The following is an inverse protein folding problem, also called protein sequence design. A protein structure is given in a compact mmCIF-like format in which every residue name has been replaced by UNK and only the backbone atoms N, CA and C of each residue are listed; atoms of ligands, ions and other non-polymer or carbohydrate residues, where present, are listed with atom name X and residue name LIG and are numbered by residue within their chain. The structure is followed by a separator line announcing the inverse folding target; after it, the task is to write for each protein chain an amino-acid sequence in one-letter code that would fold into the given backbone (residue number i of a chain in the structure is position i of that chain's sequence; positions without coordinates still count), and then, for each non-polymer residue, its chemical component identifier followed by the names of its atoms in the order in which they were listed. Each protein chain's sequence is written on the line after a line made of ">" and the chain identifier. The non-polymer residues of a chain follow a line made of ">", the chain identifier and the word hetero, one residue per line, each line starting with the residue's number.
data_IF_800944363712
#
_entry.id   IF_800944363712
#
_cell.length_a   1.000
_cell.length_b   1.000
_cell.length_c   1.000
_cell.angle_alpha   90.00
_cell.angle_beta   90.00
_cell.angle_gamma   90.00
#
_symmetry.space_group_name_H-M   'P 1'
#
loop_
_entity.id
_entity.type
_entity.pdbx_description
1 polymer ?
#
# COMPACT_ATOMS: atom_id res chain seq x y z
N UNK A 1 -13.78 2.66 8.23
CA UNK A 1 -12.87 3.24 7.17
C UNK A 1 -14.06 4.52 6.76
N UNK A 2 -12.70 5.19 5.98
CA UNK A 2 -13.65 6.53 5.36
C UNK A 2 -13.03 7.00 4.05
N UNK A 3 -13.79 7.17 3.02
CA UNK A 3 -13.58 7.26 1.31
C UNK A 3 -12.81 8.80 0.89
N UNK A 4 -11.88 9.12 0.85
CA UNK A 4 -11.77 9.97 -0.04
C UNK A 4 -11.45 10.50 -1.25
N UNK A 5 -12.05 11.62 -1.80
CA UNK A 5 -11.60 11.69 -3.12
C UNK A 5 -10.56 12.65 -3.10
N UNK A 6 -9.18 12.74 -3.94
CA UNK A 6 -8.03 13.48 -4.03
C UNK A 6 -6.66 12.71 -3.87
N UNK A 7 -5.71 13.13 -3.59
CA UNK A 7 -4.07 12.86 -3.76
C UNK A 7 -3.87 12.30 -2.17
N UNK A 8 -3.04 11.06 -2.46
CA UNK A 8 -2.51 10.34 -1.67
C UNK A 8 -1.70 11.06 -0.66
N UNK A 9 -0.76 12.41 -1.59
CA UNK A 9 0.22 12.56 -1.31
C UNK A 9 0.08 13.95 -0.95
N UNK A 10 -1.24 14.08 -0.50
CA UNK A 10 -2.03 15.54 0.73
C UNK A 10 -1.52 15.10 1.96
N UNK A 11 -1.50 13.39 2.35
CA UNK A 11 -1.26 13.02 3.43
C UNK A 11 0.26 12.85 4.26
N UNK A 12 0.88 13.69 3.44
CA UNK A 12 2.33 13.87 3.94
C UNK A 12 2.75 15.07 5.01
N UNK A 13 3.16 14.63 6.14
CA UNK A 13 2.60 15.78 7.31
C UNK A 13 1.24 15.16 8.22
N UNK A 14 0.58 14.31 7.64
CA UNK A 14 -0.67 13.84 8.42
C UNK A 14 -1.18 12.75 8.76
N UNK A 15 -0.72 11.97 7.94
CA UNK A 15 -0.68 10.20 8.15
C UNK A 15 0.40 9.69 9.22
N UNK A 16 -0.04 8.84 9.96
CA UNK A 16 1.36 7.97 11.05
C UNK A 16 1.42 6.97 9.90
N UNK A 17 0.80 6.15 9.24
CA UNK A 17 1.33 5.53 8.16
C UNK A 17 0.66 5.61 6.96
N UNK A 18 1.35 5.48 5.62
CA UNK A 18 1.12 5.99 4.23
C UNK A 18 1.16 4.31 3.50
N UNK A 19 0.19 3.18 3.16
CA UNK A 19 0.16 2.26 2.78
C UNK A 19 0.19 2.00 0.91
N UNK A 20 1.22 1.61 0.06
CA UNK A 20 1.33 1.63 -1.04
C UNK A 20 0.71 0.59 -1.75
N UNK A 21 -0.26 0.25 -2.31
CA UNK A 21 -0.49 -1.08 -3.34
C UNK A 21 1.00 -1.45 -4.39
N UNK A 22 1.53 -2.67 -3.84
CA UNK A 22 2.80 -2.95 -4.46
C UNK A 22 1.97 -4.37 -4.78
N UNK A 23 3.45 -5.29 -5.43
CA UNK A 23 3.45 -6.58 -6.00
C UNK A 23 4.22 -7.26 -5.18
N UNK A 24 4.42 -8.45 -5.47
CA UNK A 24 5.59 -9.68 -5.13
C UNK A 24 6.57 -9.87 -5.87
N UNK A 25 7.00 -9.12 -6.89
CA UNK A 25 8.10 -8.80 -7.67
C UNK A 25 9.30 -8.11 -7.83
N UNK A 26 10.52 -8.75 -7.11
CA UNK A 26 11.89 -8.69 -7.18
C UNK A 26 12.65 -8.16 -8.01
N UNK A 27 13.50 -7.25 -8.19
CA UNK A 27 14.67 -7.25 -9.26
C UNK A 27 15.55 -8.10 -8.42
N UNK A 28 16.86 -8.19 -9.77
CA UNK A 28 17.89 -8.67 -9.69
C UNK A 28 18.87 -8.33 -8.52
N UNK A 29 19.09 -7.16 -8.14
CA UNK A 29 19.06 -6.24 -6.72
C UNK A 29 18.47 -6.61 -5.71
N UNK A 30 17.49 -7.04 -5.68
CA UNK A 30 16.43 -7.94 -4.50
C UNK A 30 15.24 -6.37 -4.12
N UNK A 31 14.90 -5.44 -4.75
CA UNK A 31 14.21 -4.33 -4.82
C UNK A 31 13.11 -4.44 -5.27
N UNK A 32 12.15 -4.04 -4.05
CA UNK A 32 10.68 -4.16 -5.10
C UNK A 32 10.45 -3.60 -6.38
N UNK A 33 9.79 -4.11 -7.31
CA UNK A 33 9.50 -3.42 -8.63
C UNK A 33 8.16 -2.70 -8.30
N UNK A 34 8.61 -1.26 -8.43
CA UNK A 34 7.58 -0.19 -8.03
C UNK A 34 7.77 0.85 -9.41
N UNK A 35 7.24 0.81 -10.82
CA UNK A 35 7.55 0.95 -11.82
C UNK A 35 6.06 1.74 -12.42
N UNK A 36 5.08 1.25 -12.46
CA UNK A 36 4.08 2.18 -12.11
C UNK A 36 3.03 2.69 -11.26
N UNK A 37 2.32 3.86 -12.09
CA UNK A 37 0.86 4.40 -11.15
C UNK A 37 1.86 4.36 -9.54
N UNK A 38 0.69 4.54 -8.57
CA UNK A 38 1.20 5.03 -7.37
C UNK A 38 2.22 4.73 -6.54
N UNK A 39 2.99 3.42 -6.74
CA UNK A 39 4.00 2.67 -6.17
C UNK A 39 5.03 3.46 -6.84
N UNK A 40 4.93 4.19 -8.22
CA UNK A 40 6.36 4.34 -8.93
C UNK A 40 6.47 6.24 -8.10
N UNK A 41 5.17 6.46 -7.98
CA UNK A 41 5.20 7.70 -7.27
C UNK A 41 5.93 7.61 -6.07
N UNK A 42 5.47 6.93 -5.17
CA UNK A 42 6.33 6.41 -3.76
C UNK A 42 7.82 6.22 -4.41
N UNK A 43 8.07 5.85 -4.83
CA UNK A 43 9.61 5.39 -5.15
C UNK A 43 10.32 6.98 -5.90
N UNK A 44 9.18 7.85 -6.20
CA UNK A 44 9.58 8.86 -6.62
C UNK A 44 10.31 9.84 -5.46
N UNK A 45 8.74 10.52 -4.28
CA UNK A 45 8.91 10.62 -3.22
C UNK A 45 9.90 10.00 -2.41
N UNK A 46 10.00 8.83 -2.35
CA UNK A 46 10.88 7.44 -1.71
C UNK A 46 12.01 6.63 -1.76
N UNK A 47 13.09 7.31 -2.32
CA UNK A 47 13.84 6.54 -3.66
C UNK A 47 14.78 5.12 -2.49
N UNK A 48 14.30 4.96 -0.99
CA UNK A 48 14.66 3.90 -1.02
C UNK A 48 13.81 2.86 -0.03
N UNK A 49 12.66 3.18 -0.65
CA UNK A 49 11.35 2.34 -0.45
C UNK A 49 11.25 0.59 -1.33
N UNK A 50 11.88 0.89 -2.45
CA UNK A 50 12.33 -0.27 -3.19
C UNK A 50 13.19 -1.09 -2.51
N UNK A 51 14.12 -0.73 -1.88
CA UNK A 51 15.08 -1.19 -1.47
C UNK A 51 14.63 -1.62 0.07
N UNK A 52 14.26 -1.25 1.00
CA UNK A 52 13.62 -1.56 1.99
C UNK A 52 12.61 -2.62 2.07
N UNK A 53 11.39 -2.74 1.54
CA UNK A 53 10.36 -3.39 1.02
C UNK A 53 11.09 -5.11 0.52
N UNK A 54 12.02 -4.62 -0.48
CA UNK A 54 12.69 -6.06 -0.82
C UNK A 54 13.32 -6.40 0.21
N UNK A 55 13.98 -6.02 0.91
CA UNK A 55 14.49 -6.86 2.35
C UNK A 55 12.97 -7.51 3.00
N UNK A 56 12.23 -7.08 3.41
CA UNK A 56 11.10 -7.76 3.98
C UNK A 56 10.20 -8.56 2.95
N UNK A 57 9.97 -8.60 2.11
CA UNK A 57 9.06 -9.36 1.07
C UNK A 57 9.81 -10.40 0.57
N UNK A 58 9.44 -11.71 0.60
CA UNK A 58 9.67 -13.03 0.31
C UNK A 58 9.52 -13.15 -1.39
N UNK A 59 10.07 -13.01 -1.97
CA UNK A 59 9.60 -13.13 -3.89
C UNK A 59 8.67 -13.99 -3.50
N UNK A 60 7.60 -14.23 -4.25
CA UNK A 60 6.48 -14.62 -4.99
C UNK A 60 5.52 -15.33 -3.50
N UNK A 61 5.77 -14.64 -2.61
CA UNK A 61 5.00 -15.02 -1.20
C UNK A 61 3.67 -14.04 -0.85
N UNK A 62 2.55 -14.44 -0.33
CA UNK A 62 2.39 -13.16 0.57
C UNK A 62 3.08 -12.92 1.56
N UNK A 63 2.75 -11.42 1.92
CA UNK A 63 3.26 -10.93 2.59
C UNK A 63 2.55 -9.81 3.26
N UNK A 64 1.06 -9.59 2.50
CA UNK A 64 0.26 -8.84 3.18
C UNK A 64 0.58 -7.16 3.06
N UNK A 65 1.19 -7.10 4.54
CA UNK A 65 1.65 -5.86 4.63
C UNK A 65 3.12 -5.80 5.39
N UNK A 66 4.25 -4.46 4.85
CA UNK A 66 5.18 -4.61 5.53
C UNK A 66 5.47 -3.04 5.25
N UNK A 67 5.99 -2.68 6.44
CA UNK A 67 6.41 -0.85 7.07
C UNK A 67 7.55 -0.65 7.43
N UNK A 68 7.90 0.35 7.25
CA UNK A 68 9.25 1.16 7.79
C UNK A 68 9.50 2.41 8.08
N UNK A 69 10.22 3.10 9.20
CA UNK A 69 9.73 4.33 9.25
C UNK A 69 10.79 5.19 8.44
N UNK A 70 9.63 6.00 8.13
CA UNK A 70 10.70 6.92 7.07
C UNK A 70 10.10 8.85 7.43
N UNK A 71 10.45 9.61 7.14
CA UNK A 71 10.98 10.96 7.12
C UNK A 71 10.54 11.83 6.09
N UNK A 72 10.02 12.58 6.41
CA UNK A 72 9.73 14.15 4.93
C UNK A 72 9.90 15.21 5.87
N UNK A 73 10.62 15.82 5.34
CA UNK A 73 11.05 17.15 5.61
C UNK A 73 11.21 17.16 7.30
N UNK A 74 10.55 17.84 8.35
CA UNK A 74 10.41 17.61 9.77
C UNK A 74 9.35 16.70 10.15
N UNK A 75 8.73 15.48 9.69
CA UNK A 75 7.70 15.02 10.57
C UNK A 75 8.27 13.97 9.72
N UNK A 76 8.20 12.75 10.31
CA UNK A 76 8.68 11.01 10.72
C UNK A 76 6.77 10.73 10.21
N UNK A 77 7.29 9.38 9.55
CA UNK A 77 5.84 8.10 9.63
C UNK A 77 6.59 7.33 9.33
N UNK A 78 5.35 6.33 8.89
CA UNK A 78 5.30 5.17 8.26
C UNK A 78 5.41 5.08 7.12
N UNK A 79 5.91 4.61 6.07
CA UNK A 79 5.24 3.85 4.97
C UNK A 79 5.44 2.60 4.82
N UNK A 80 4.27 2.31 4.01
CA UNK A 80 4.27 0.64 3.76
C UNK A 80 4.30 0.34 2.65
N UNK A 81 4.08 -1.22 2.56
CA UNK A 81 3.59 -2.20 0.86
C UNK A 81 2.39 -2.92 1.73
N UNK A 82 1.78 -2.57 1.00
CA UNK A 82 0.27 -3.03 0.90
C UNK A 82 0.30 -4.46 -0.55
N UNK A 83 0.35 -5.38 0.26
CA UNK A 83 0.10 -6.37 -1.35
C UNK A 83 -1.17 -6.47 -1.91
N UNK A 84 -0.98 -6.22 -3.49
CA UNK A 84 -2.29 -6.69 -4.53
C UNK A 84 -2.17 -7.16 -5.09
N UNK A 85 -0.84 -7.50 -5.46
CA UNK A 85 -0.14 -8.36 -6.89
C UNK A 85 1.09 -9.46 -6.38
N UNK A 86 1.05 -10.67 -7.03
CA UNK A 86 1.96 -11.78 -6.82
C UNK A 86 3.34 -11.09 -8.07
N UNK A 87 2.86 -10.72 -9.05
CA UNK A 87 3.44 -9.84 -10.34
C UNK A 87 2.96 -9.03 -10.56
N UNK A 88 3.53 -7.73 -10.68
CA UNK A 88 3.50 -6.56 -11.59
C UNK A 88 2.54 -6.63 -12.44
N UNK A 89 2.75 -7.50 -14.00
CA UNK A 89 2.81 -7.82 -14.66
C UNK A 89 1.10 -8.37 -15.52
N UNK A 90 0.88 -8.98 -13.46
CA UNK A 90 -0.68 -9.79 -13.79
C UNK A 90 -2.01 -8.67 -13.09
N UNK A 91 -2.88 -8.83 -13.53
CA UNK A 91 -4.40 -8.52 -12.71
C UNK A 91 -3.95 -8.80 -11.07
N UNK A 92 -4.76 -7.62 -10.10
CA UNK A 92 -4.98 -7.81 -8.96
C UNK A 92 -5.75 -9.09 -8.19
N UNK A 93 -5.49 -10.19 -7.65
CA UNK A 93 -6.15 -11.18 -7.40
C UNK A 93 -6.83 -10.36 -6.04
N UNK A 94 -8.33 -10.87 -5.61
CA UNK A 94 -9.11 -10.15 -4.45
C UNK A 94 -9.17 -11.17 -3.75
N UNK A 95 -8.63 -12.57 -3.86
CA UNK A 95 -8.39 -13.05 -2.34
C UNK A 95 -7.02 -12.30 -1.77
N UNK A 96 -6.05 -11.81 -2.33
CA UNK A 96 -4.87 -11.22 -2.01
C UNK A 96 -5.01 -9.85 -1.05
N UNK A 97 -5.89 -8.75 -2.01
CA UNK A 97 -6.36 -8.27 -1.09
C UNK A 97 -7.00 -8.06 0.11
N UNK A 98 -8.17 -9.26 -0.06
CA UNK A 98 -8.89 -9.89 1.27
C UNK A 98 -7.93 -9.83 2.51
N UNK A 99 -6.69 -10.93 2.29
CA UNK A 99 -5.69 -11.53 3.04
C UNK A 99 -4.90 -10.02 3.69
N UNK A 100 -4.67 -9.30 2.33
CA UNK A 100 -4.00 -7.91 2.97
C UNK A 100 -4.49 -7.02 3.99
N UNK A 101 -5.66 -7.02 3.33
CA UNK A 101 -6.44 -5.85 4.46
C UNK A 101 -7.12 -6.54 5.58
N UNK A 102 -6.98 -8.10 6.21
CA UNK A 102 -7.06 -8.54 7.16
C UNK A 102 -5.63 -8.07 7.83
N UNK A 103 -4.66 -8.13 7.47
CA UNK A 103 -3.45 -7.56 7.33
C UNK A 103 -3.11 -6.27 8.36
N UNK A 104 -4.11 -5.52 7.70
CA UNK A 104 -4.38 -4.50 8.06
C UNK A 104 -4.80 -4.08 9.01
N UNK A 105 -6.25 -4.70 8.93
CA UNK A 105 -7.45 -4.60 10.51
C UNK A 105 -6.79 -4.65 11.46
N UNK A 106 -5.44 -5.95 11.45
CA UNK A 106 -5.06 -6.57 12.73
C UNK A 106 -3.86 -5.54 13.63
N UNK A 107 -3.37 -4.97 12.48
CA UNK A 107 -2.41 -3.55 12.84
C UNK A 107 -2.82 -2.23 12.97
N UNK A 108 -4.25 -1.97 12.56
CA UNK A 108 -4.67 -0.48 12.00
C UNK A 108 -4.64 0.25 13.81
N UNK A 109 -5.17 -0.16 14.67
CA UNK A 109 -5.11 0.52 16.37
C UNK A 109 -3.19 0.88 16.29
N UNK A 110 -2.52 0.51 15.61
CA UNK A 110 -0.94 0.69 16.32
C UNK A 110 -0.62 2.06 15.91
N UNK A 111 -1.99 2.87 14.85
CA UNK A 111 -1.85 4.06 14.42
C UNK A 111 -3.25 5.01 14.52
N UNK A 112 -3.01 5.98 14.38
CA UNK A 112 -3.79 6.84 14.41
C UNK A 112 -4.63 7.58 13.35
N UNK A 113 -3.98 8.12 12.33
CA UNK A 113 -4.36 7.63 11.26
C UNK A 113 -3.57 6.93 9.51
N UNK A 114 -4.03 6.04 9.16
CA UNK A 114 -3.90 4.97 7.90
C UNK A 114 -4.29 6.04 6.90
N UNK A 115 -3.45 6.06 6.18
CA UNK A 115 -4.22 6.36 4.51
C UNK A 115 -3.23 5.40 3.72
N UNK A 116 -4.77 4.86 2.55
CA UNK A 116 -3.80 3.98 1.66
C UNK A 116 -5.03 4.94 0.22
N UNK A 117 -4.36 4.54 -1.40
CA UNK A 117 -5.30 4.48 -2.22
C UNK A 117 -6.65 3.14 -2.42
N UNK A 118 -7.34 3.61 -3.25
CA UNK A 118 -7.96 2.27 -3.52
C UNK A 118 -7.41 1.28 -3.84
N UNK A 119 -7.24 0.03 -3.29
CA UNK A 119 -6.20 -0.97 -3.36
C UNK A 119 -7.11 -1.84 -5.18
N UNK A 120 -5.64 -2.66 -5.52
CA UNK A 120 -6.24 -3.51 -6.89
C UNK A 120 -7.10 -2.61 -7.99
N UNK A 121 -7.26 -1.05 -7.91
CA UNK A 121 -7.65 -0.93 -8.97
C UNK A 121 -6.84 -0.36 -10.05
N UNK A 122 -7.33 0.43 -10.79
CA UNK A 122 -6.26 0.98 -11.75
C UNK A 122 -5.68 0.12 -12.65
N UNK A 123 -4.42 0.03 -12.92
CA UNK A 123 -3.28 -1.25 -13.36
C UNK A 123 -3.64 -2.58 -12.58
N UNK A 124 -4.67 -2.65 -11.34
CA UNK A 124 -4.96 -4.14 -11.31
C UNK A 124 -6.05 -4.60 -11.75
N UNK A 125 -6.98 -3.63 -12.70
CA UNK A 125 -7.69 -4.26 -13.26
C UNK A 125 -9.29 -4.86 -12.79
N UNK A 126 -9.45 -4.14 -11.34
CA UNK A 126 -10.51 -4.67 -10.35
C UNK A 126 -11.43 -2.88 -10.53
N UNK A 127 -12.17 -3.48 -10.19
CA UNK A 127 -13.24 -1.93 -9.92
C UNK A 127 -13.60 -1.66 -8.34
N UNK A 128 -13.88 -0.32 -7.98
CA UNK A 128 -14.32 0.35 -6.83
C UNK A 128 -15.27 -0.92 -6.15
N UNK A 129 -16.56 -1.56 -6.87
CA UNK A 129 -17.33 -2.42 -6.47
C UNK A 129 -16.86 -3.81 -6.14
N UNK A 130 -15.41 -4.09 -6.53
CA UNK A 130 -15.38 -5.35 -6.44
C UNK A 130 -14.43 -5.03 -4.84
N UNK A 131 -13.51 -3.96 -4.68
CA UNK A 131 -12.62 -4.19 -3.59
C UNK A 131 -13.64 -3.69 -2.07
N UNK A 132 -14.73 -2.56 -2.39
CA UNK A 132 -15.08 -2.11 -1.40
C UNK A 132 -15.71 -3.10 -0.39
N UNK A 133 -16.71 -4.04 -0.78
CA UNK A 133 -16.92 -5.52 0.22
C UNK A 133 -15.82 -5.55 1.49
N UNK A 134 -14.36 -5.52 0.62
CA UNK A 134 -13.09 -6.49 1.45
C UNK A 134 -12.87 -5.50 2.50
N UNK A 135 -12.94 -4.11 2.19
CA UNK A 135 -12.63 -2.53 2.71
C UNK A 135 -13.49 -2.55 3.86
N UNK A 136 -14.76 -2.36 3.44
CA UNK A 136 -15.64 -2.11 4.53
C UNK A 136 -15.29 -2.49 6.12
N UNK A 137 -14.80 -3.84 6.76
CA UNK A 137 -14.35 -4.25 7.53
C UNK A 137 -13.25 -3.37 8.42
N UNK A 138 -12.63 -2.72 7.41
CA UNK A 138 -11.42 -1.43 8.26
C UNK A 138 -12.43 -0.32 9.09
N UNK A 139 -11.96 -0.12 10.58
CA UNK A 139 -11.87 0.37 10.94
C UNK A 139 -11.59 1.95 10.51
N UNK A 140 -12.14 3.30 11.47
CA UNK A 140 -12.51 4.69 10.84
C UNK A 140 -11.44 5.17 10.76
N UNK A 141 -10.55 4.70 11.22
CA UNK A 141 -8.98 5.30 11.46
C UNK A 141 -8.26 4.95 9.50
N UNK A 142 -8.73 4.50 8.77
CA UNK A 142 -8.34 4.32 7.34
C UNK A 142 -9.19 4.99 6.83
N UNK A 143 -7.71 5.37 5.87
CA UNK A 143 -8.50 6.60 5.03
C UNK A 143 -8.59 6.10 3.51
N UNK A 144 -9.26 5.93 2.91
CA UNK A 144 -9.02 5.44 1.38
C UNK A 144 -8.64 6.48 0.18
N UNK A 145 -8.31 6.37 0.14
CA UNK A 145 -8.09 7.66 -1.39
C UNK A 145 -8.98 7.18 -2.61
N UNK A 146 -9.65 7.91 -3.35
CA UNK A 146 -10.19 7.80 -4.66
C UNK A 146 -9.76 9.22 -5.93
N UNK A 147 -9.10 8.88 -6.35
CA UNK A 147 -9.30 9.94 -7.43
C UNK A 147 -9.96 9.54 -9.08
#
# INVERSE_FOLDING_TARGET
>A
MQIITGDIWDELGKADLILIPTNSTLSPRGELVMGAGVAKQAKEHFPMAPYWFGRKINARRDYGIVTYPESWKWFSFWLGAFQTKYNWRNPSPLELIERSTKKLDAKASLFDRIAMPMPGTGLGGLTESDVLPILEKLPDNVFIYKK
#
